data_IF_919344841320
#
_entry.id   IF_919344841320
#
_cell.length_a   1.000
_cell.length_b   1.000
_cell.length_c   1.000
_cell.angle_alpha   90.00
_cell.angle_beta   90.00
_cell.angle_gamma   90.00
#
_symmetry.space_group_name_H-M   'P 1'
#
loop_
_entity.id
_entity.type
_entity.pdbx_description
1 polymer ?
#
# COMPACT_ATOMS: atom_id res chain seq x y z
N UNK A 1 41.36 68.05 6.50
CA UNK A 1 40.80 67.33 6.94
C UNK A 1 39.91 66.12 6.75
N UNK A 2 40.56 64.70 6.21
CA UNK A 2 39.69 63.66 4.91
C UNK A 2 38.75 63.19 6.33
N UNK A 3 37.64 63.07 5.76
CA UNK A 3 36.68 62.10 5.77
C UNK A 3 36.83 60.98 5.11
N UNK A 4 36.54 59.98 6.32
CA UNK A 4 36.47 58.36 5.47
C UNK A 4 35.07 57.89 5.71
N UNK A 5 34.50 58.06 4.71
CA UNK A 5 32.96 57.24 4.60
C UNK A 5 33.31 55.42 4.72
N UNK A 6 32.78 55.13 5.88
CA UNK A 6 32.62 53.90 6.00
C UNK A 6 31.52 53.38 5.27
N UNK A 7 31.24 52.27 4.41
CA UNK A 7 30.10 51.61 3.80
C UNK A 7 29.85 50.49 4.66
N UNK A 8 28.85 50.56 5.33
CA UNK A 8 28.46 49.51 5.74
C UNK A 8 27.60 48.30 4.57
N UNK A 9 28.31 47.16 4.31
CA UNK A 9 27.75 46.24 3.60
C UNK A 9 26.62 45.22 4.47
N UNK A 10 25.43 45.23 4.57
CA UNK A 10 24.46 44.68 5.17
C UNK A 10 24.29 43.10 4.17
N UNK A 11 24.96 41.80 4.53
CA UNK A 11 24.34 40.86 3.78
C UNK A 11 22.52 40.50 4.15
N UNK A 12 22.20 40.02 3.67
CA UNK A 12 20.78 39.29 3.95
C UNK A 12 20.65 37.78 3.53
N UNK A 13 21.01 37.58 4.67
CA UNK A 13 20.65 36.18 4.61
C UNK A 13 19.53 35.71 4.23
N UNK A 14 19.12 35.04 3.05
CA UNK A 14 18.09 34.04 1.97
C UNK A 14 17.87 33.06 3.09
N UNK A 15 16.92 32.69 4.48
CA UNK A 15 16.44 31.81 4.48
C UNK A 15 15.90 30.88 3.70
N UNK A 16 16.61 29.83 2.84
CA UNK A 16 15.34 28.94 2.19
C UNK A 16 14.68 27.75 2.87
N UNK A 17 13.63 28.30 3.35
CA UNK A 17 12.54 27.78 3.54
C UNK A 17 12.34 26.02 2.80
N UNK A 18 13.20 24.83 3.03
CA UNK A 18 12.89 23.41 2.88
C UNK A 18 11.21 23.52 2.87
N UNK A 19 10.93 22.93 1.85
CA UNK A 19 9.91 22.01 2.04
C UNK A 19 9.42 20.91 2.83
N UNK A 20 8.65 21.66 3.89
CA UNK A 20 8.53 20.17 4.84
C UNK A 20 7.49 19.32 4.38
N UNK A 21 8.73 18.21 4.56
CA UNK A 21 7.72 16.68 3.60
C UNK A 21 6.70 16.77 4.81
N UNK A 22 5.33 16.47 3.75
CA UNK A 22 4.71 15.85 4.64
C UNK A 22 4.97 14.63 5.11
N UNK A 23 4.79 14.84 6.91
CA UNK A 23 4.59 13.91 7.30
C UNK A 23 3.19 13.00 7.44
N UNK A 24 3.41 11.79 6.66
CA UNK A 24 2.49 11.05 6.90
C UNK A 24 2.41 10.65 7.94
N UNK A 25 1.11 10.20 8.15
CA UNK A 25 0.85 9.64 9.44
C UNK A 25 1.54 8.03 9.84
N UNK A 26 1.56 7.51 10.73
CA UNK A 26 2.22 6.19 10.66
C UNK A 26 1.28 5.37 10.37
N UNK A 27 0.94 5.10 9.56
CA UNK A 27 0.11 4.27 9.19
C UNK A 27 -0.05 3.04 9.82
N UNK A 28 -1.47 2.29 10.14
CA UNK A 28 -1.36 1.62 10.86
C UNK A 28 -1.54 -0.11 9.73
N UNK A 29 0.10 -0.62 10.16
CA UNK A 29 0.50 -1.72 9.56
C UNK A 29 1.78 -1.68 8.83
N UNK A 30 2.35 -0.68 9.18
CA UNK A 30 3.85 -0.47 9.01
C UNK A 30 4.69 -1.09 9.94
N UNK A 31 5.71 -1.48 9.03
CA UNK A 31 6.82 -2.45 9.50
C UNK A 31 7.71 -1.64 9.86
N UNK A 32 7.86 -0.07 10.24
CA UNK A 32 7.96 1.01 11.01
C UNK A 32 7.86 0.77 12.54
N UNK A 33 7.21 0.16 12.82
CA UNK A 33 6.01 0.21 14.03
C UNK A 33 6.66 -1.06 14.61
N UNK A 34 7.11 -1.00 15.81
CA UNK A 34 7.99 -3.00 16.67
C UNK A 34 6.73 -3.62 16.93
N UNK A 35 6.65 -4.97 16.75
CA UNK A 35 5.85 -5.96 17.29
C UNK A 35 5.22 -6.63 15.66
N UNK A 36 4.10 -7.61 16.23
CA UNK A 36 3.74 -8.43 15.50
C UNK A 36 5.09 -9.09 14.42
N UNK A 37 4.00 -9.70 13.21
CA UNK A 37 5.00 -10.66 12.04
C UNK A 37 4.73 -9.93 10.96
N UNK A 38 6.09 -9.67 10.54
CA UNK A 38 6.22 -8.90 9.38
C UNK A 38 5.97 -9.55 8.07
N UNK A 39 5.04 -9.56 7.23
CA UNK A 39 4.99 -10.05 5.75
C UNK A 39 5.19 -9.12 5.02
N UNK A 40 6.23 -9.03 3.76
CA UNK A 40 6.77 -8.67 2.67
C UNK A 40 6.07 -9.07 1.41
N UNK A 41 5.51 -8.28 0.86
CA UNK A 41 4.51 -8.42 -0.70
C UNK A 41 5.25 -7.84 -1.84
N UNK A 42 5.91 -8.69 -2.64
CA UNK A 42 6.13 -8.41 -4.01
C UNK A 42 5.32 -8.50 -4.62
N UNK A 43 5.03 -7.05 -5.35
CA UNK A 43 4.09 -6.99 -6.51
C UNK A 43 4.50 -7.24 -7.55
N UNK A 44 3.97 -7.70 -8.83
CA UNK A 44 4.42 -8.25 -10.01
C UNK A 44 3.43 -7.45 -11.05
N UNK A 45 3.49 -7.54 -12.35
CA UNK A 45 2.65 -6.97 -13.25
C UNK A 45 1.72 -6.01 -13.20
N UNK A 46 2.40 -4.74 -12.73
CA UNK A 46 1.64 -3.39 -12.26
C UNK A 46 1.59 -3.17 -13.84
N UNK A 47 0.32 -2.23 -14.30
CA UNK A 47 -0.36 -1.46 -15.23
C UNK A 47 0.80 -0.26 -16.15
N UNK A 48 1.02 0.33 -14.70
CA UNK A 48 1.62 1.46 -15.39
C UNK A 48 2.57 1.70 -13.88
N UNK A 49 3.14 2.85 -13.67
CA UNK A 49 3.74 3.41 -12.18
C UNK A 49 2.48 4.94 -12.05
N UNK A 50 1.47 5.00 -12.04
CA UNK A 50 0.69 5.74 -11.82
C UNK A 50 0.07 5.69 -9.98
N UNK A 51 -0.55 6.73 -9.46
CA UNK A 51 -0.63 6.59 -8.59
C UNK A 51 -0.47 6.06 -7.40
N UNK A 52 -0.89 4.98 -6.48
CA UNK A 52 -0.26 4.77 -5.01
C UNK A 52 -0.15 3.04 -5.05
N UNK A 53 0.21 2.58 -4.17
CA UNK A 53 0.13 1.01 -3.81
C UNK A 53 -0.51 1.25 -2.55
N UNK A 54 -1.82 -0.60 -2.14
CA UNK A 54 -2.15 -0.23 -1.04
C UNK A 54 -2.37 -2.11 -0.96
N UNK A 55 -1.71 -1.95 0.53
CA UNK A 55 -2.13 -3.87 1.04
C UNK A 55 -2.83 -3.54 2.29
N UNK A 56 -3.74 -4.48 2.19
CA UNK A 56 -4.46 -4.68 3.54
C UNK A 56 -5.08 -5.94 3.98
N UNK A 57 -4.78 -6.31 5.57
CA UNK A 57 -5.27 -7.57 6.07
C UNK A 57 -6.72 -7.71 6.96
N UNK A 58 -7.26 -8.88 6.55
CA UNK A 58 -7.85 -8.89 7.28
C UNK A 58 -8.58 -10.50 7.66
N UNK A 59 -9.28 -10.42 8.47
CA UNK A 59 -9.28 -11.59 9.37
C UNK A 59 -9.63 -12.60 7.97
N UNK A 60 -9.39 -14.19 8.53
CA UNK A 60 -9.18 -15.25 7.53
C UNK A 60 -10.57 -16.14 7.28
N UNK A 61 -11.81 -14.83 7.07
CA UNK A 61 -12.96 -15.64 7.28
C UNK A 61 -13.55 -14.32 6.34
N UNK A 62 -14.76 -15.47 5.72
CA UNK A 62 -15.27 -14.86 4.23
C UNK A 62 -16.57 -13.67 4.81
N UNK A 63 -17.22 -13.84 6.02
CA UNK A 63 -17.77 -12.21 6.66
C UNK A 63 -17.16 -10.94 6.65
N UNK A 64 -15.90 -11.36 7.13
CA UNK A 64 -15.18 -10.07 7.38
C UNK A 64 -14.42 -9.46 6.20
N UNK A 65 -14.21 -10.44 5.35
CA UNK A 65 -13.48 -10.58 3.94
C UNK A 65 -13.50 -9.09 3.02
N UNK A 66 -13.25 -7.91 2.58
CA UNK A 66 -13.72 -7.06 1.64
C UNK A 66 -14.92 -6.07 2.57
N UNK A 67 -14.80 -6.41 3.68
CA UNK A 67 -15.85 -5.32 4.52
C UNK A 67 -15.30 -3.57 4.99
N UNK A 68 -15.97 -2.81 4.85
CA UNK A 68 -15.20 -1.44 4.95
C UNK A 68 -14.64 -2.00 6.60
N UNK A 69 -13.42 -0.89 6.38
CA UNK A 69 -12.46 -1.10 7.54
C UNK A 69 -13.03 -0.32 8.52
N UNK A 70 -13.73 0.99 8.78
CA UNK A 70 -14.47 1.45 9.79
C UNK A 70 -15.09 0.25 10.59
N UNK A 71 -15.88 -0.46 10.10
CA UNK A 71 -16.88 -1.41 10.64
C UNK A 71 -16.09 -2.17 11.26
N UNK A 72 -15.25 -3.15 10.44
CA UNK A 72 -13.87 -3.77 11.35
C UNK A 72 -13.39 -3.27 12.28
N UNK A 73 -13.48 -1.73 12.14
CA UNK A 73 -12.20 -1.39 13.31
C UNK A 73 -13.69 -1.09 14.52
N UNK A 74 -14.91 -0.69 14.40
CA UNK A 74 -15.91 -0.38 15.26
C UNK A 74 -15.94 -1.47 16.01
N UNK A 75 -16.13 -2.37 15.20
CA UNK A 75 -15.89 -4.22 16.00
C UNK A 75 -14.96 -4.56 16.79
N UNK A 76 -14.42 -4.38 16.63
CA UNK A 76 -13.04 -4.54 17.53
C UNK A 76 -12.39 -5.92 16.55
N UNK A 77 -12.33 -5.77 15.08
CA UNK A 77 -12.12 -6.94 14.24
C UNK A 77 -10.72 -6.79 14.06
N UNK A 78 -9.41 -7.26 14.07
CA UNK A 78 -7.99 -7.28 13.69
C UNK A 78 -7.74 -6.19 12.05
N UNK A 79 -7.69 -5.58 11.28
CA UNK A 79 -7.44 -4.98 10.21
C UNK A 79 -6.48 -4.19 10.67
N UNK A 80 -5.52 -4.35 9.74
CA UNK A 80 -4.49 -3.28 8.88
C UNK A 80 -4.22 -3.05 7.46
N UNK A 81 -3.78 -1.62 7.09
CA UNK A 81 -3.83 -1.28 6.00
C UNK A 81 -2.23 -0.24 6.10
N UNK A 82 -1.37 -0.45 4.97
CA UNK A 82 -0.33 0.47 4.60
C UNK A 82 -0.54 0.96 3.00
N UNK A 83 -0.37 2.17 3.34
CA UNK A 83 -0.32 2.82 1.38
C UNK A 83 1.43 2.61 1.07
N UNK A 84 1.66 2.68 -0.06
CA UNK A 84 2.91 3.05 -0.51
C UNK A 84 2.84 3.61 -1.85
N UNK A 85 4.11 4.34 -1.97
CA UNK A 85 4.06 5.16 -3.10
C UNK A 85 4.53 3.97 -4.26
N UNK A 86 4.13 4.54 -5.62
CA UNK A 86 4.88 3.59 -6.83
C UNK A 86 6.41 3.94 -6.85
N UNK A 87 7.09 3.27 -6.76
CA UNK A 87 8.71 3.77 -7.45
C UNK A 87 8.59 3.55 -8.95
N UNK A 88 9.38 4.17 -9.09
CA UNK A 88 9.32 5.07 -10.51
C UNK A 88 10.14 4.04 -11.40
N UNK A 89 10.66 3.26 -10.89
CA UNK A 89 11.79 1.76 -12.01
C UNK A 89 11.89 0.82 -10.42
N UNK A 90 12.34 -0.45 -11.32
CA UNK A 90 12.51 -1.80 -10.77
C UNK A 90 11.41 -2.17 -9.97
N UNK A 91 11.70 -3.35 -8.79
CA UNK A 91 10.69 -3.74 -7.89
C UNK A 91 9.95 -3.33 -7.13
N UNK A 92 9.03 -3.77 -6.56
CA UNK A 92 8.14 -2.86 -5.97
C UNK A 92 7.67 -4.57 -4.90
N UNK A 93 8.02 -3.52 -3.33
CA UNK A 93 7.93 -4.56 -2.39
C UNK A 93 7.64 -3.52 -1.32
N UNK A 94 6.40 -3.85 -0.60
CA UNK A 94 5.67 -3.37 0.45
C UNK A 94 5.91 -4.37 1.72
N UNK A 95 5.88 -3.76 2.61
CA UNK A 95 5.92 -4.36 4.08
C UNK A 95 4.82 -4.26 5.21
N UNK A 96 3.84 -5.35 5.41
CA UNK A 96 3.14 -4.60 6.05
C UNK A 96 2.99 -5.59 7.49
N UNK A 97 2.84 -5.40 8.58
CA UNK A 97 2.48 -5.96 9.77
C UNK A 97 1.31 -6.84 10.60
N UNK A 98 1.74 -7.66 10.83
CA UNK A 98 0.51 -8.48 11.09
C UNK A 98 -0.08 -8.27 12.49
N UNK A 99 -1.17 -8.02 13.16
CA UNK A 99 -1.02 -8.01 14.36
C UNK A 99 -0.77 -9.06 15.09
N UNK A 100 -0.21 -10.22 15.04
CA UNK A 100 0.10 -11.39 15.05
C UNK A 100 0.44 -12.78 14.01
N UNK A 101 1.16 -13.70 14.39
CA UNK A 101 1.19 -14.85 13.35
C UNK A 101 0.06 -15.37 13.63
N UNK A 102 -0.14 -16.19 12.42
CA UNK A 102 -1.30 -16.61 12.51
C UNK A 102 -1.66 -16.65 10.25
N UNK A 103 -3.11 -17.11 10.56
CA UNK A 103 -3.85 -16.90 9.28
C UNK A 103 -3.97 -15.78 8.91
N UNK A 104 -4.39 -15.03 7.49
CA UNK A 104 -4.50 -13.80 7.44
C UNK A 104 -5.29 -13.89 6.15
N UNK A 105 -6.27 -12.75 5.48
CA UNK A 105 -6.74 -12.75 4.06
C UNK A 105 -5.65 -11.14 3.31
N UNK A 106 -4.92 -11.53 2.41
CA UNK A 106 -4.20 -10.08 2.38
C UNK A 106 -4.65 -9.84 0.99
N UNK A 107 -5.10 -8.45 1.25
CA UNK A 107 -5.52 -7.88 -0.19
C UNK A 107 -4.61 -6.44 -1.37
N UNK A 108 -4.25 -7.11 -2.29
CA UNK A 108 -3.31 -5.73 -2.56
C UNK A 108 -3.89 -4.88 -3.63
N UNK A 109 -3.88 -3.86 -3.78
CA UNK A 109 -4.69 -2.81 -4.76
C UNK A 109 -3.64 -2.03 -5.23
N UNK A 110 -3.67 -1.27 -6.53
CA UNK A 110 -3.36 -0.44 -7.40
C UNK A 110 -4.20 0.60 -7.64
N UNK A 111 -4.29 1.33 -6.20
CA UNK A 111 -4.99 2.40 -6.61
C UNK A 111 -4.39 3.89 -7.58
N UNK A 112 -5.08 3.92 -8.89
CA UNK A 112 -4.34 4.32 -10.02
C UNK A 112 -4.93 6.15 -10.09
N UNK A 113 -6.17 6.16 -9.51
CA UNK A 113 -6.59 7.16 -9.22
C UNK A 113 -6.31 8.37 -8.22
N UNK A 114 -5.80 7.43 -7.02
CA UNK A 114 -5.92 7.93 -5.83
C UNK A 114 -7.19 8.49 -5.25
N UNK A 115 -8.01 8.19 -5.28
CA UNK A 115 -9.58 8.35 -4.50
C UNK A 115 -9.98 7.39 -3.97
N UNK A 116 -8.65 6.24 -2.98
CA UNK A 116 -9.52 5.31 -1.94
C UNK A 116 -10.27 4.70 -2.37
N UNK A 117 -10.85 4.70 -3.44
CA UNK A 117 -12.55 4.07 -3.91
C UNK A 117 -11.98 3.26 -4.81
N UNK A 118 -12.01 1.60 -4.90
CA UNK A 118 -11.99 0.57 -5.75
C UNK A 118 -12.50 1.38 -7.15
N UNK A 119 -11.88 1.50 -7.67
CA UNK A 119 -12.31 2.06 -9.45
C UNK A 119 -12.39 1.14 -10.35
N UNK A 120 -12.88 -0.01 -10.67
CA UNK A 120 -13.15 -0.94 -11.33
C UNK A 120 -12.24 -0.68 -12.83
N UNK A 121 -12.67 0.24 -13.23
CA UNK A 121 -12.16 0.40 -15.12
C UNK A 121 -10.70 1.29 -14.60
N UNK A 122 -10.57 1.30 -13.80
CA UNK A 122 -8.85 2.08 -13.77
C UNK A 122 -7.98 1.66 -12.68
N UNK A 123 -8.41 0.82 -11.73
CA UNK A 123 -7.53 0.17 -10.70
C UNK A 123 -7.42 -1.29 -10.97
N UNK A 124 -5.69 -1.51 -10.04
CA UNK A 124 -5.64 -2.76 -10.02
C UNK A 124 -5.74 -3.61 -9.23
N UNK A 125 -6.13 -4.87 -8.87
CA UNK A 125 -6.17 -5.78 -7.28
C UNK A 125 -5.81 -7.06 -7.53
N UNK A 126 -5.10 -7.77 -6.61
CA UNK A 126 -4.40 -9.22 -6.42
C UNK A 126 -4.56 -10.12 -5.40
N UNK A 127 -4.43 -10.69 -5.41
CA UNK A 127 -4.36 -11.86 -3.91
C UNK A 127 -3.58 -12.83 -3.81
N UNK A 128 -2.97 -13.49 -2.71
CA UNK A 128 -2.06 -14.59 -2.64
C UNK A 128 -2.21 -15.51 -3.38
N UNK A 129 -2.91 -15.94 -3.94
CA UNK A 129 -3.01 -17.01 -4.56
C UNK A 129 -2.69 -16.35 -6.01
N UNK A 130 -2.71 -15.87 -6.85
CA UNK A 130 -2.54 -15.00 -8.31
C UNK A 130 -3.80 -16.33 -9.13
N UNK A 131 -4.58 -16.42 -8.13
CA UNK A 131 -5.80 -16.65 -9.14
C UNK A 131 -6.43 -15.91 -10.12
N UNK A 132 -6.74 -15.88 -11.14
CA UNK A 132 -7.79 -14.97 -12.15
C UNK A 132 -8.67 -14.65 -11.45
N UNK A 133 -9.07 -13.36 -11.53
CA UNK A 133 -10.02 -13.21 -10.66
C UNK A 133 -11.52 -12.93 -11.51
N UNK A 134 -11.91 -12.80 -12.35
CA UNK A 134 -12.38 -12.69 -13.24
C UNK A 134 -13.85 -12.01 -13.08
N UNK A 135 -15.12 -12.04 -12.92
CA UNK A 135 -16.22 -10.87 -12.63
C UNK A 135 -16.66 -10.96 -11.52
N UNK A 136 -16.29 -12.52 -10.66
CA UNK A 136 -16.88 -12.69 -9.42
C UNK A 136 -16.24 -12.14 -8.03
N UNK A 137 -16.95 -11.64 -7.16
CA UNK A 137 -16.53 -11.42 -5.65
C UNK A 137 -15.42 -12.69 -5.41
N UNK A 138 -14.39 -11.65 -5.07
CA UNK A 138 -13.31 -12.96 -4.80
C UNK A 138 -13.82 -13.70 -2.92
N UNK A 139 -12.76 -14.70 -2.94
CA UNK A 139 -13.56 -15.44 -2.09
C UNK A 139 -12.12 -15.45 -1.09
N UNK A 140 -12.50 -15.60 0.51
CA UNK A 140 -11.39 -15.30 1.37
C UNK A 140 -10.37 -16.55 0.68
N UNK A 141 -10.74 -17.70 0.68
CA UNK A 141 -9.68 -18.57 0.49
C UNK A 141 -8.33 -18.32 -0.84
N UNK A 142 -8.81 -17.47 -1.62
CA UNK A 142 -7.70 -17.21 -2.43
C UNK A 142 -6.36 -15.69 -2.35
N UNK A 143 -7.01 -15.42 -1.00
CA UNK A 143 -6.26 -14.53 -0.34
C UNK A 143 -5.19 -15.06 1.07
N UNK A 144 -5.68 -16.14 1.71
CA UNK A 144 -4.82 -16.61 2.80
C UNK A 144 -3.66 -16.98 2.50
N UNK A 145 -3.02 -16.13 3.74
CA UNK A 145 -1.35 -16.39 3.81
C UNK A 145 -1.02 -16.44 5.33
N UNK A 146 -0.42 -17.88 5.73
CA UNK A 146 0.37 -17.62 6.74
C UNK A 146 1.39 -16.65 7.08
N UNK A 147 1.71 -15.96 8.12
CA UNK A 147 2.49 -15.44 8.84
C UNK A 147 2.98 -16.05 10.09
N UNK A 148 4.16 -16.59 9.52
CA UNK A 148 4.87 -17.14 10.95
C UNK A 148 5.09 -16.08 12.00
N UNK A 149 6.09 -16.43 13.03
CA UNK A 149 6.46 -15.61 14.27
C UNK A 149 7.50 -14.50 13.37
N UNK A 150 8.45 -15.22 12.48
CA UNK A 150 9.53 -14.51 12.00
C UNK A 150 9.51 -13.79 10.57
N UNK A 151 7.83 -14.07 10.72
CA UNK A 151 7.45 -13.32 9.25
C UNK A 151 7.64 -14.10 8.26
N UNK A 152 7.27 -13.17 7.11
CA UNK A 152 6.85 -14.65 5.86
C UNK A 152 7.27 -13.60 4.59
N UNK A 153 7.01 -14.03 3.52
CA UNK A 153 7.26 -13.47 2.26
C UNK A 153 6.18 -14.17 1.20
N UNK A 154 5.28 -13.25 0.02
CA UNK A 154 4.40 -13.58 -0.81
C UNK A 154 4.58 -12.87 -2.04
N UNK A 155 4.83 -13.22 -3.12
CA UNK A 155 4.69 -12.32 -4.34
C UNK A 155 2.92 -12.58 -4.69
N UNK A 156 2.18 -11.22 -5.23
CA UNK A 156 1.50 -11.03 -6.04
C UNK A 156 1.38 -10.48 -7.18
N UNK A 157 0.93 -10.80 -8.50
CA UNK A 157 0.41 -10.22 -9.32
C UNK A 157 -0.60 -9.43 -9.86
N UNK A 158 -0.30 -8.28 -9.37
CA UNK A 158 -1.77 -7.33 -10.32
C UNK A 158 -2.28 -7.89 -11.21
N UNK A 159 -3.81 -7.70 -11.15
CA UNK A 159 -5.09 -7.98 -12.42
C UNK A 159 -5.72 -6.43 -12.20
N UNK A 160 -6.18 -6.61 -13.29
CA UNK A 160 -6.48 -5.61 -13.89
C UNK A 160 -8.40 -5.55 -14.75
N UNK A 161 -8.97 -5.18 -15.32
CA UNK A 161 -9.99 -5.44 -16.00
C UNK A 161 -9.99 -5.64 -17.15
N UNK A 162 -10.03 -6.78 -18.41
CA UNK A 162 -9.94 -7.18 -19.30
C UNK A 162 -10.83 -7.29 -19.99
N UNK A 163 -12.08 -5.99 -20.51
CA UNK A 163 -13.07 -6.11 -20.98
C UNK A 163 -14.04 -7.32 -21.01
N UNK A 164 -14.28 -8.19 -21.27
CA UNK A 164 -15.81 -9.14 -21.29
C UNK A 164 -14.91 -10.47 -20.60
N UNK A 165 -13.76 -10.58 -20.09
CA UNK A 165 -12.71 -11.23 -19.30
C UNK A 165 -13.04 -11.20 -17.60
N UNK A 166 -13.24 -9.98 -17.33
CA UNK A 166 -13.21 -9.75 -16.31
C UNK A 166 -11.22 -9.36 -15.33
N UNK A 167 -11.65 -9.53 -14.70
CA UNK A 167 -10.04 -9.00 -14.24
C UNK A 167 -9.22 -10.27 -14.28
N UNK A 168 -8.22 -9.78 -15.00
CA UNK A 168 -6.72 -10.77 -15.17
C UNK A 168 -5.67 -9.69 -15.10
N UNK A 169 -4.45 -11.08 -14.83
CA UNK A 169 -2.99 -10.25 -15.10
C UNK A 169 -3.27 -10.01 -16.51
N UNK A 170 -2.15 -8.97 -16.91
CA UNK A 170 -1.69 -8.38 -18.15
C UNK A 170 -1.29 -9.14 -19.38
N UNK A 171 -0.04 -9.73 -18.18
CA UNK A 171 0.82 -10.90 -19.02
C UNK A 171 0.12 -12.05 -18.62
N UNK A 172 -0.49 -12.87 -19.73
CA UNK A 172 -0.42 -14.39 -19.77
C UNK A 172 0.93 -15.21 -20.43
#
# INVERSE_FOLDING_TARGET
MIRVLTASTAALLAFAASPAAAQQDPVDGTCAIPGGARLYVNVTGLKDRTGRLKVELYPPNEEDFLRDDTSLKKEGKPFRRVWASVPQSGPVRICIRAPQAGTWAVLFTHDRDGKNKFNFWEDGAGFASNQKLGRSRPKVRQALVNVGPAGGQITIKAQYLRGLGGFGPLDD
#
